data_IF_149966018410
#
_entry.id   IF_149966018410
#
_cell.length_a   1.000
_cell.length_b   1.000
_cell.length_c   1.000
_cell.angle_alpha   90.00
_cell.angle_beta   90.00
_cell.angle_gamma   90.00
#
_symmetry.space_group_name_H-M   'P 1'
#
loop_
_entity.id
_entity.type
_entity.pdbx_description
1 polymer ?
2 non-polymer ?
3 non-polymer ?
4 non-polymer ?
5 water ?
#
# COMPACT_ATOMS: atom_id res chain seq x y z
N UNK A 1 3.90 -2.70 23.41
CA UNK A 1 2.64 -1.96 23.09
C UNK A 1 2.29 -2.13 21.60
N UNK A 2 3.32 -2.34 20.79
CA UNK A 2 3.22 -2.57 19.35
C UNK A 2 2.45 -3.87 19.01
N UNK A 3 1.38 -3.73 18.24
CA UNK A 3 0.41 -4.80 18.00
C UNK A 3 0.69 -5.60 16.72
N UNK A 4 1.48 -6.67 16.86
CA UNK A 4 1.88 -7.54 15.74
C UNK A 4 3.15 -8.31 16.08
N UNK A 5 3.76 -9.00 15.09
CA UNK A 5 3.33 -9.14 13.69
C UNK A 5 2.26 -10.22 13.48
N UNK A 6 1.36 -9.96 12.54
CA UNK A 6 0.35 -10.92 12.09
C UNK A 6 0.75 -11.53 10.75
N UNK A 7 0.44 -12.81 10.54
CA UNK A 7 0.80 -13.51 9.31
C UNK A 7 -0.12 -13.12 8.14
N UNK A 8 0.35 -13.29 6.88
CA UNK A 8 -0.47 -12.93 5.72
C UNK A 8 -1.87 -13.54 5.77
N UNK A 9 -2.89 -12.74 5.46
CA UNK A 9 -4.28 -13.18 5.50
C UNK A 9 -5.17 -12.14 4.81
N UNK A 10 -6.42 -12.51 4.56
CA UNK A 10 -7.44 -11.58 4.10
C UNK A 10 -8.42 -11.37 5.26
N UNK A 11 -8.68 -10.12 5.62
CA UNK A 11 -9.64 -9.80 6.69
C UNK A 11 -10.25 -8.42 6.46
N UNK A 12 -11.21 -8.05 7.31
CA UNK A 12 -11.91 -6.78 7.22
C UNK A 12 -11.46 -5.86 8.36
N UNK A 13 -10.42 -5.03 8.13
CA UNK A 13 -9.88 -4.17 9.19
C UNK A 13 -10.88 -3.13 9.68
N UNK A 14 -10.81 -2.75 10.98
CA UNK A 14 -11.69 -1.69 11.47
C UNK A 14 -11.32 -0.37 10.83
N UNK A 15 -12.27 0.55 10.72
CA UNK A 15 -11.95 1.89 10.22
C UNK A 15 -11.01 2.59 11.21
N UNK A 16 -10.30 3.60 10.72
CA UNK A 16 -9.43 4.45 11.56
C UNK A 16 -8.30 3.68 12.28
N UNK A 17 -7.76 2.67 11.60
CA UNK A 17 -6.58 1.95 12.05
C UNK A 17 -5.62 1.80 10.87
N UNK A 18 -4.34 2.10 11.10
CA UNK A 18 -3.28 1.80 10.12
C UNK A 18 -2.88 0.36 10.18
N UNK A 19 -2.81 -0.26 9.01
CA UNK A 19 -2.22 -1.58 8.82
C UNK A 19 -0.80 -1.37 8.30
N UNK A 20 0.19 -1.55 9.18
CA UNK A 20 1.60 -1.29 8.86
C UNK A 20 2.22 -2.58 8.32
N UNK A 21 2.72 -2.51 7.09
CA UNK A 21 3.16 -3.70 6.35
C UNK A 21 4.68 -3.74 6.27
N UNK A 22 5.24 -4.94 6.48
CA UNK A 22 6.68 -5.18 6.50
C UNK A 22 7.14 -6.21 5.45
N UNK A 23 7.07 -5.86 4.15
CA UNK A 23 7.46 -6.84 3.12
C UNK A 23 8.97 -7.13 3.11
N UNK A 24 9.35 -8.33 2.68
CA UNK A 24 10.78 -8.73 2.58
C UNK A 24 11.29 -8.78 1.14
N UNK A 25 10.38 -9.08 0.21
CA UNK A 25 10.73 -9.26 -1.20
C UNK A 25 9.99 -8.24 -2.07
N UNK A 26 10.55 -7.92 -3.24
CA UNK A 26 9.84 -7.04 -4.20
C UNK A 26 8.53 -7.69 -4.65
N UNK A 27 7.55 -6.88 -5.05
CA UNK A 27 6.27 -7.40 -5.54
C UNK A 27 5.05 -6.89 -4.79
N UNK A 28 3.91 -7.55 -4.98
CA UNK A 28 2.62 -7.09 -4.41
C UNK A 28 2.64 -7.21 -2.88
N UNK A 29 2.31 -6.10 -2.22
CA UNK A 29 2.40 -5.97 -0.76
C UNK A 29 1.05 -6.22 -0.09
N UNK A 30 0.01 -5.62 -0.66
CA UNK A 30 -1.33 -5.61 -0.07
C UNK A 30 -2.30 -5.29 -1.20
N UNK A 31 -3.50 -5.86 -1.14
CA UNK A 31 -4.58 -5.45 -2.04
C UNK A 31 -5.93 -5.31 -1.33
N UNK A 32 -6.79 -4.47 -1.89
CA UNK A 32 -8.11 -4.21 -1.32
C UNK A 32 -9.08 -3.73 -2.38
N UNK A 33 -10.34 -4.15 -2.24
CA UNK A 33 -11.40 -3.72 -3.15
C UNK A 33 -12.76 -3.68 -2.47
N UNK A 34 -13.63 -2.81 -2.98
CA UNK A 34 -15.04 -2.79 -2.58
C UNK A 34 -15.93 -3.47 -3.65
N UNK A 35 -15.29 -4.01 -4.69
CA UNK A 35 -15.96 -4.74 -5.78
C UNK A 35 -16.88 -3.89 -6.68
N UNK A 36 -16.86 -2.56 -6.51
CA UNK A 36 -17.76 -1.68 -7.27
C UNK A 36 -17.02 -0.54 -7.97
N UNK A 37 -16.40 0.36 -7.20
CA UNK A 37 -15.71 1.50 -7.82
C UNK A 37 -14.28 1.76 -7.32
N UNK A 38 -13.70 0.79 -6.62
CA UNK A 38 -12.32 0.92 -6.12
C UNK A 38 -11.55 -0.39 -5.97
N UNK A 39 -10.42 -0.47 -6.69
CA UNK A 39 -9.42 -1.54 -6.54
C UNK A 39 -8.09 -0.89 -6.30
N UNK A 40 -7.36 -1.38 -5.30
CA UNK A 40 -6.05 -0.85 -4.98
C UNK A 40 -5.09 -2.00 -4.67
N UNK A 41 -3.92 -1.98 -5.30
CA UNK A 41 -2.87 -2.91 -4.97
C UNK A 41 -1.56 -2.15 -4.88
N UNK A 42 -0.83 -2.34 -3.78
CA UNK A 42 0.47 -1.72 -3.64
C UNK A 42 1.58 -2.67 -4.08
N UNK A 43 2.41 -2.17 -5.00
CA UNK A 43 3.56 -2.92 -5.50
C UNK A 43 4.86 -2.29 -5.00
N UNK A 44 5.72 -3.12 -4.40
CA UNK A 44 7.05 -2.69 -3.98
C UNK A 44 8.06 -2.89 -5.12
N UNK A 45 8.64 -1.79 -5.60
CA UNK A 45 9.60 -1.81 -6.69
C UNK A 45 11.03 -1.57 -6.18
N UNK A 46 11.94 -2.44 -6.63
CA UNK A 46 13.39 -2.32 -6.41
C UNK A 46 13.96 -0.94 -6.67
N UNK A 47 15.03 -0.57 -5.94
CA UNK A 47 15.81 0.59 -6.34
C UNK A 47 16.29 0.50 -7.79
N UNK A 48 16.30 1.65 -8.46
CA UNK A 48 16.97 1.83 -9.76
C UNK A 48 16.48 0.93 -10.91
N UNK A 49 15.31 1.27 -11.44
CA UNK A 49 14.69 0.51 -12.52
C UNK A 49 14.29 1.46 -13.65
N UNK A 50 14.90 1.28 -14.81
CA UNK A 50 14.49 2.01 -16.01
C UNK A 50 13.18 1.41 -16.51
N UNK A 51 12.32 2.26 -17.07
CA UNK A 51 11.01 1.88 -17.58
C UNK A 51 10.99 0.50 -18.26
N UNK A 52 10.19 -0.41 -17.72
CA UNK A 52 10.02 -1.75 -18.31
C UNK A 52 8.64 -2.29 -18.00
N UNK A 53 8.14 -3.18 -18.85
CA UNK A 53 6.85 -3.80 -18.55
C UNK A 53 7.05 -5.11 -17.80
N UNK A 54 6.27 -5.27 -16.73
CA UNK A 54 6.34 -6.44 -15.88
C UNK A 54 4.98 -7.10 -15.83
N UNK A 55 4.94 -8.34 -15.33
CA UNK A 55 3.69 -9.05 -15.08
C UNK A 55 3.51 -9.29 -13.59
N UNK A 56 2.33 -8.93 -13.09
CA UNK A 56 1.95 -9.12 -11.69
C UNK A 56 0.61 -9.85 -11.63
N UNK A 57 0.43 -10.64 -10.59
CA UNK A 57 -0.86 -11.22 -10.29
C UNK A 57 -1.55 -10.21 -9.40
N UNK A 58 -2.67 -9.67 -9.85
CA UNK A 58 -3.44 -8.72 -9.05
C UNK A 58 -4.86 -9.24 -8.96
N UNK A 59 -5.35 -9.40 -7.73
CA UNK A 59 -6.68 -9.95 -7.51
C UNK A 59 -6.86 -11.27 -8.28
N UNK A 60 -5.83 -12.12 -8.22
CA UNK A 60 -5.87 -13.46 -8.81
C UNK A 60 -5.72 -13.61 -10.32
N UNK A 61 -5.53 -12.50 -11.04
CA UNK A 61 -5.36 -12.54 -12.50
C UNK A 61 -4.07 -11.83 -12.94
N UNK A 62 -3.40 -12.37 -13.96
CA UNK A 62 -2.16 -11.78 -14.46
C UNK A 62 -2.39 -10.44 -15.18
N UNK A 63 -1.57 -9.45 -14.85
CA UNK A 63 -1.68 -8.11 -15.42
C UNK A 63 -0.32 -7.62 -15.86
N UNK A 64 -0.27 -6.96 -17.02
CA UNK A 64 0.96 -6.32 -17.49
C UNK A 64 0.95 -4.87 -17.06
N UNK A 65 2.03 -4.44 -16.41
CA UNK A 65 2.15 -3.07 -15.89
C UNK A 65 3.54 -2.51 -16.26
N UNK A 66 3.57 -1.27 -16.75
CA UNK A 66 4.83 -0.55 -16.98
C UNK A 66 5.31 0.10 -15.68
N UNK A 67 6.52 -0.27 -15.25
CA UNK A 67 7.08 0.21 -13.98
C UNK A 67 8.47 0.89 -14.14
N UNK A 68 8.73 1.87 -13.28
CA UNK A 68 10.04 2.52 -13.23
C UNK A 68 10.32 2.91 -11.79
N UNK A 69 11.59 3.07 -11.45
CA UNK A 69 11.99 3.72 -10.20
C UNK A 69 13.25 4.55 -10.43
N UNK A 70 13.10 5.87 -10.45
CA UNK A 70 14.23 6.78 -10.74
C UNK A 70 15.29 6.82 -9.65
N UNK A 71 14.94 6.39 -8.44
CA UNK A 71 15.86 6.42 -7.32
C UNK A 71 16.96 5.37 -7.45
N UNK A 72 18.20 5.81 -7.26
CA UNK A 72 19.36 4.92 -7.24
C UNK A 72 19.32 3.95 -6.06
N UNK A 73 18.88 4.43 -4.89
CA UNK A 73 19.07 3.73 -3.61
C UNK A 73 17.78 3.41 -2.83
N UNK A 74 16.69 4.12 -3.13
CA UNK A 74 15.46 3.93 -2.38
C UNK A 74 14.45 3.03 -3.10
N UNK A 75 13.73 2.23 -2.32
CA UNK A 75 12.55 1.51 -2.77
C UNK A 75 11.47 2.45 -3.26
N UNK A 76 10.57 1.93 -4.09
CA UNK A 76 9.39 2.68 -4.54
C UNK A 76 8.12 1.86 -4.34
N UNK A 77 7.24 2.35 -3.47
CA UNK A 77 5.93 1.75 -3.25
C UNK A 77 4.96 2.48 -4.17
N UNK A 78 4.31 1.74 -5.05
CA UNK A 78 3.35 2.29 -6.02
C UNK A 78 1.96 1.70 -5.77
N UNK A 79 0.95 2.56 -5.62
CA UNK A 79 -0.44 2.09 -5.60
C UNK A 79 -0.97 2.00 -7.02
N UNK A 80 -1.37 0.81 -7.43
CA UNK A 80 -2.00 0.63 -8.74
C UNK A 80 -3.50 0.48 -8.53
N UNK A 81 -4.26 1.37 -9.17
CA UNK A 81 -5.70 1.49 -8.88
C UNK A 81 -6.55 1.43 -10.15
N UNK A 82 -7.73 0.83 -10.04
CA UNK A 82 -8.74 0.96 -11.08
C UNK A 82 -10.06 1.34 -10.41
N UNK A 83 -10.97 1.93 -11.19
CA UNK A 83 -12.21 2.46 -10.62
C UNK A 83 -13.48 1.78 -11.17
N UNK A 84 -13.31 0.81 -12.06
CA UNK A 84 -14.39 -0.09 -12.48
C UNK A 84 -13.79 -1.49 -12.65
N UNK A 85 -14.64 -2.52 -12.60
CA UNK A 85 -14.21 -3.92 -12.73
C UNK A 85 -13.25 -4.16 -13.90
N UNK A 86 -13.63 -3.66 -15.07
CA UNK A 86 -12.88 -3.94 -16.30
C UNK A 86 -11.95 -2.82 -16.72
N UNK A 87 -11.86 -1.76 -15.91
CA UNK A 87 -11.01 -0.61 -16.21
C UNK A 87 -9.52 -0.90 -16.14
N UNK A 88 -8.73 -0.01 -16.74
CA UNK A 88 -7.27 -0.16 -16.74
C UNK A 88 -6.66 0.33 -15.42
N UNK A 89 -5.48 -0.18 -15.08
CA UNK A 89 -4.79 0.21 -13.85
C UNK A 89 -3.97 1.49 -14.02
N UNK A 90 -4.13 2.42 -13.08
CA UNK A 90 -3.37 3.68 -13.07
C UNK A 90 -2.49 3.83 -11.82
N UNK A 91 -1.44 4.65 -11.96
CA UNK A 91 -0.48 4.91 -10.87
C UNK A 91 -0.53 6.36 -10.38
N UNK A 92 -0.52 6.54 -9.05
CA UNK A 92 -0.59 7.89 -8.46
C UNK A 92 0.40 8.02 -7.31
N UNK A 93 0.98 9.21 -7.17
CA UNK A 93 1.96 9.52 -6.12
C UNK A 93 2.62 8.36 -5.39
N UNK A 94 3.94 8.18 -5.59
CA UNK A 94 4.60 7.07 -4.92
C UNK A 94 5.11 7.39 -3.50
N UNK A 95 5.58 6.36 -2.81
CA UNK A 95 6.40 6.57 -1.62
C UNK A 95 7.79 6.04 -1.95
N UNK A 96 8.80 6.91 -1.87
CA UNK A 96 10.19 6.48 -1.95
C UNK A 96 10.63 6.21 -0.52
N UNK A 97 11.16 5.01 -0.26
CA UNK A 97 11.40 4.55 1.11
C UNK A 97 12.77 3.87 1.30
N UNK A 98 13.45 4.27 2.37
CA UNK A 98 14.63 3.54 2.81
C UNK A 98 14.23 2.36 3.74
N UNK A 99 13.36 2.60 4.75
CA UNK A 99 13.06 1.53 5.72
C UNK A 99 12.21 0.35 5.21
N UNK A 100 11.60 0.46 4.03
CA UNK A 100 10.90 -0.67 3.41
C UNK A 100 9.56 -0.98 4.11
N UNK A 101 8.96 0.04 4.75
CA UNK A 101 7.66 -0.12 5.42
C UNK A 101 6.57 0.74 4.77
N UNK A 102 5.34 0.23 4.78
CA UNK A 102 4.21 0.92 4.17
C UNK A 102 3.01 0.78 5.10
N UNK A 103 1.99 1.60 4.90
CA UNK A 103 0.76 1.50 5.69
C UNK A 103 -0.48 1.94 4.91
N UNK A 104 -1.62 1.35 5.26
CA UNK A 104 -2.92 1.61 4.62
C UNK A 104 -4.03 1.71 5.69
N UNK A 105 -4.98 2.62 5.48
CA UNK A 105 -6.07 2.86 6.44
C UNK A 105 -7.39 3.20 5.74
N UNK A 106 -8.48 2.67 6.30
CA UNK A 106 -9.85 3.04 5.90
C UNK A 106 -10.35 4.19 6.78
N UNK A 107 -10.64 5.34 6.17
CA UNK A 107 -11.00 6.55 6.92
C UNK A 107 -11.85 7.49 6.12
N UNK A 108 -13.01 7.87 6.67
CA UNK A 108 -13.82 8.95 6.12
C UNK A 108 -14.18 8.85 4.64
N UNK A 109 -14.66 7.67 4.23
CA UNK A 109 -15.07 7.44 2.85
C UNK A 109 -13.94 7.25 1.85
N UNK A 110 -12.73 6.97 2.36
CA UNK A 110 -11.50 6.88 1.55
C UNK A 110 -10.56 5.77 2.04
N UNK A 111 -9.61 5.39 1.19
CA UNK A 111 -8.47 4.59 1.62
C UNK A 111 -7.27 5.55 1.64
N UNK A 112 -6.53 5.56 2.74
CA UNK A 112 -5.33 6.39 2.88
C UNK A 112 -4.07 5.52 2.78
N UNK A 113 -3.02 6.04 2.14
CA UNK A 113 -1.72 5.37 2.16
C UNK A 113 -0.64 6.43 2.39
N UNK A 114 0.58 6.00 2.69
CA UNK A 114 1.69 6.96 2.87
C UNK A 114 2.31 7.39 1.53
N UNK A 115 3.02 8.51 1.57
CA UNK A 115 3.36 9.26 0.38
C UNK A 115 4.64 10.08 0.55
N UNK A 116 5.38 10.27 -0.54
CA UNK A 116 6.53 11.19 -0.55
C UNK A 116 7.86 10.47 -0.47
N UNK A 117 8.80 11.03 0.30
CA UNK A 117 10.15 10.44 0.43
C UNK A 117 10.58 10.39 1.88
N UNK A 118 10.92 9.20 2.37
CA UNK A 118 11.46 9.08 3.73
C UNK A 118 12.76 9.89 3.77
N UNK A 119 13.06 10.57 4.90
CA UNK A 119 12.34 10.52 6.17
C UNK A 119 11.37 11.68 6.41
N UNK A 120 10.72 12.16 5.35
CA UNK A 120 9.76 13.27 5.49
C UNK A 120 8.41 12.96 4.84
N UNK A 121 7.81 11.84 5.19
CA UNK A 121 6.58 11.39 4.51
C UNK A 121 5.31 12.20 4.84
N UNK A 122 4.33 12.10 3.95
CA UNK A 122 2.98 12.61 4.18
C UNK A 122 1.99 11.47 3.88
N UNK A 123 0.70 11.78 3.86
CA UNK A 123 -0.33 10.80 3.43
C UNK A 123 -1.14 11.32 2.23
N UNK A 124 -1.77 10.38 1.51
CA UNK A 124 -2.65 10.66 0.37
C UNK A 124 -3.89 9.77 0.50
N UNK A 125 -4.92 10.06 -0.29
CA UNK A 125 -6.17 9.28 -0.19
C UNK A 125 -6.87 9.01 -1.52
N UNK A 126 -7.73 7.99 -1.50
CA UNK A 126 -8.51 7.59 -2.67
C UNK A 126 -9.96 7.38 -2.24
N UNK A 127 -10.88 8.17 -2.80
CA UNK A 127 -12.29 8.07 -2.43
C UNK A 127 -12.82 6.68 -2.79
N UNK A 128 -13.54 6.08 -1.85
CA UNK A 128 -13.95 4.68 -1.94
C UNK A 128 -15.38 4.49 -1.40
N UNK A 129 -16.30 4.04 -2.26
CA UNK A 129 -17.68 3.79 -1.83
C UNK A 129 -17.72 2.54 -0.93
N UNK A 130 -18.58 2.58 0.09
CA UNK A 130 -18.64 1.53 1.12
C UNK A 130 -17.28 1.26 1.75
N UNK A 131 -16.51 2.34 1.96
CA UNK A 131 -15.13 2.28 2.44
C UNK A 131 -14.97 1.35 3.65
N UNK A 132 -15.97 1.33 4.53
CA UNK A 132 -15.84 0.64 5.83
C UNK A 132 -15.81 -0.89 5.75
N UNK A 133 -16.36 -1.44 4.67
CA UNK A 133 -16.44 -2.89 4.50
C UNK A 133 -15.34 -3.45 3.58
N UNK A 134 -14.40 -2.60 3.17
CA UNK A 134 -13.30 -3.04 2.31
C UNK A 134 -12.43 -4.08 3.03
N UNK A 135 -12.34 -5.28 2.45
CA UNK A 135 -11.42 -6.32 2.94
C UNK A 135 -10.02 -6.08 2.40
N UNK A 136 -9.01 -6.32 3.22
CA UNK A 136 -7.62 -6.17 2.78
C UNK A 136 -6.91 -7.51 2.79
N UNK A 137 -6.13 -7.76 1.74
CA UNK A 137 -5.26 -8.93 1.65
C UNK A 137 -3.79 -8.53 1.83
N UNK A 138 -3.19 -8.96 2.94
CA UNK A 138 -1.77 -8.71 3.20
C UNK A 138 -0.94 -9.89 2.70
N UNK A 139 0.11 -9.59 1.93
CA UNK A 139 1.00 -10.63 1.40
C UNK A 139 2.33 -10.72 2.16
N UNK A 140 2.37 -10.08 3.33
CA UNK A 140 3.54 -10.08 4.21
C UNK A 140 3.03 -9.86 5.63
N UNK A 141 3.91 -9.97 6.63
CA UNK A 141 3.53 -9.71 8.03
C UNK A 141 3.14 -8.26 8.22
N UNK A 142 2.19 -8.02 9.12
CA UNK A 142 1.70 -6.67 9.39
C UNK A 142 1.41 -6.41 10.87
N UNK A 143 1.27 -5.13 11.20
CA UNK A 143 0.94 -4.66 12.53
C UNK A 143 -0.27 -3.75 12.42
N UNK A 144 -0.97 -3.55 13.54
CA UNK A 144 -2.18 -2.72 13.58
C UNK A 144 -1.95 -1.54 14.52
N UNK A 145 -2.24 -0.32 14.06
CA UNK A 145 -1.97 0.89 14.84
C UNK A 145 -3.17 1.83 14.77
N UNK A 146 -3.72 2.24 15.94
CA UNK A 146 -4.88 3.15 15.91
C UNK A 146 -4.53 4.52 15.33
N UNK A 147 -5.47 5.14 14.63
CA UNK A 147 -5.27 6.49 14.06
C UNK A 147 -4.83 7.51 15.11
N UNK A 148 -5.32 7.34 16.34
CA UNK A 148 -4.95 8.21 17.46
C UNK A 148 -3.44 8.20 17.68
N UNK A 149 -2.81 7.08 17.34
CA UNK A 149 -1.35 6.93 17.40
C UNK A 149 -0.67 7.05 16.02
N UNK A 150 -1.27 7.84 15.11
CA UNK A 150 -0.70 8.04 13.76
C UNK A 150 0.78 8.47 13.77
N UNK A 151 1.17 9.27 14.77
CA UNK A 151 2.54 9.77 14.85
C UNK A 151 3.56 8.64 15.06
N UNK A 152 3.13 7.57 15.73
CA UNK A 152 3.98 6.39 15.88
C UNK A 152 4.15 5.66 14.54
N UNK A 153 3.05 5.50 13.81
CA UNK A 153 3.10 4.87 12.48
C UNK A 153 4.01 5.68 11.56
N UNK A 154 3.88 7.01 11.61
CA UNK A 154 4.70 7.89 10.77
C UNK A 154 6.19 7.75 11.08
N UNK A 155 6.53 7.58 12.36
CA UNK A 155 7.92 7.36 12.75
C UNK A 155 8.46 6.05 12.16
N UNK A 156 7.67 4.98 12.21
CA UNK A 156 8.06 3.70 11.60
C UNK A 156 8.23 3.81 10.09
N UNK A 157 7.31 4.49 9.41
CA UNK A 157 7.44 4.69 7.96
C UNK A 157 8.76 5.42 7.64
N UNK A 158 9.04 6.48 8.39
CA UNK A 158 10.23 7.31 8.20
C UNK A 158 11.55 6.64 8.58
N UNK A 159 11.54 5.85 9.65
CA UNK A 159 12.78 5.40 10.32
C UNK A 159 12.93 3.88 10.54
N UNK A 160 11.88 3.10 10.27
CA UNK A 160 11.93 1.65 10.46
C UNK A 160 11.58 1.18 11.86
N UNK A 161 11.48 -0.14 12.03
CA UNK A 161 11.15 -0.74 13.33
C UNK A 161 12.31 -0.64 14.33
X LIG B 1 -10.23 11.43 -4.47
X LIG B 1 -9.49 12.40 -5.43
X LIG B 1 -10.41 13.22 -6.21
X LIG B 1 -8.55 13.36 -4.62
X LIG B 1 -7.24 12.67 -4.17
X LIG B 1 -6.33 13.65 -3.63
X LIG B 1 -6.58 11.91 -5.33
X LIG B 1 -5.47 11.13 -4.77
X LIG B 1 -7.62 10.92 -5.94
X LIG B 1 -8.77 11.65 -6.43
X LIG B 1 -7.08 10.01 -7.07
X LIG B 1 -6.71 10.83 -8.20
X LIG B 1 -8.15 8.99 -7.52
X LIG B 1 -8.86 8.46 -6.39
X LIG B 1 -7.49 7.88 -8.34
X LIG B 1 -8.45 6.91 -8.75
X LIG B 1 -4.27 11.02 -5.34
X LIG B 1 -3.91 11.59 -6.38
X LIG B 1 -3.31 10.12 -4.58
X LIG B 1 -2.00 10.23 -5.15
X LIG B 1 -11.49 12.51 -6.85
X LIG B 1 -10.20 10.21 -4.75
X LIG B 1 -10.83 11.94 -3.50
X LIG C 1 -5.57 12.67 8.44
X LIG C 1 -6.96 12.97 8.30
X LIG C 1 -5.42 11.19 8.12
X LIG C 1 -5.26 10.43 9.33
X LIG C 1 -4.22 11.00 7.20
X LIG C 1 -3.00 11.45 7.81
X LIG D 1 17.95 9.58 -4.39
X LIG D 1 16.83 8.68 -4.31
X LIG D 1 19.07 8.96 -5.21
X LIG D 1 19.33 7.66 -4.67
X LIG D 1 18.63 8.86 -6.67
X LIG D 1 19.62 9.41 -7.55
X LIG E 1 -7.92 -3.59 16.96
X LIG E 1 -7.01 -5.54 15.87
X LIG E 1 -8.11 -4.48 15.86
X LIG E 1 -7.21 -6.45 14.79
X LIG E 1 -5.99 -7.91 13.31
X LIG E 1 -6.22 -7.49 14.76
X LIG E 1 -6.33 -9.28 13.12
X LIG E 1 -5.81 -11.37 12.00
X LIG E 1 -5.40 -9.92 12.25
X LIG E 1 -7.16 -11.40 11.52
#
# INVERSE_FOLDING_TARGET
>A
VLDGPYQPTTFNPPVDYWMLLAPTAAGVVVEGTNNTDRWLATILVEPNVTSETRSYTLFGTQEQITIANASQTQWKFIDVVKTTQNGSYSQYGPLQSTPKLYAVMKHNGKIYTYNGETPNVTTKYYSTTNYDSVNMTAFCDFYIIPREEESTCTEYINNGL
>B hetero
1 MN0 C1 C2 O2 C3 C4 O4 C5 N5 C6 O6 C7 O7 C8 O8 C9 O9 C10 O10 C11 O11 C12 O1B O1A
>C hetero
1 GOL C1 O1 C2 O2 C3 O3
>D hetero
1 GOL C1 O1 C2 O2 C3 O3
>E hetero
1 1PE OH4 C14 C24 OH5 C15 C25 OH6 C16 C26 OH7
#
